data_IF_752876724886
#
_entry.id   IF_752876724886
#
_cell.length_a   1.000
_cell.length_b   1.000
_cell.length_c   1.000
_cell.angle_alpha   90.00
_cell.angle_beta   90.00
_cell.angle_gamma   90.00
#
_symmetry.space_group_name_H-M   'P 1'
#
loop_
_entity.id
_entity.type
_entity.pdbx_description
1 polymer ?
#
# COMPACT_ATOMS: atom_id res chain seq x y z
N UNK A 1 12.84 9.78 -20.38
CA UNK A 1 11.93 9.71 -19.21
C UNK A 1 11.00 10.29 -19.39
N UNK A 2 9.73 9.05 -18.63
CA UNK A 2 8.48 9.49 -18.41
C UNK A 2 7.51 10.84 -18.15
N UNK A 3 6.87 11.48 -18.17
CA UNK A 3 6.33 12.63 -17.63
C UNK A 3 6.31 12.46 -16.24
N UNK A 4 5.87 10.87 -15.65
CA UNK A 4 5.53 11.21 -14.46
C UNK A 4 7.33 10.96 -13.24
N UNK A 5 8.42 10.51 -14.05
CA UNK A 5 9.57 10.84 -13.70
C UNK A 5 9.85 11.99 -13.79
N UNK A 6 9.34 12.71 -14.50
CA UNK A 6 10.38 14.07 -14.35
C UNK A 6 9.10 15.23 -13.39
N UNK A 7 7.55 14.55 -13.23
CA UNK A 7 6.97 15.17 -12.39
C UNK A 7 8.01 14.92 -10.44
N UNK A 8 8.56 13.51 -10.39
CA UNK A 8 8.93 12.92 -9.34
C UNK A 8 10.00 14.24 -9.12
N UNK A 9 11.03 14.61 -9.92
CA UNK A 9 12.25 14.80 -9.95
C UNK A 9 11.79 16.23 -9.74
N UNK A 10 11.12 17.00 -10.44
CA UNK A 10 10.40 18.08 -9.82
C UNK A 10 10.03 18.53 -8.43
N UNK A 11 8.81 17.46 -7.75
CA UNK A 11 8.44 17.33 -6.63
C UNK A 11 9.95 17.62 -5.84
N UNK A 12 11.33 16.46 -5.79
CA UNK A 12 11.71 15.89 -5.33
C UNK A 12 12.64 17.25 -5.06
N UNK A 13 13.05 17.87 -6.39
CA UNK A 13 14.08 19.22 -6.36
C UNK A 13 13.37 20.16 -5.45
N UNK A 14 12.11 20.12 -5.54
CA UNK A 14 11.43 21.33 -4.18
C UNK A 14 11.17 21.19 -2.89
N UNK A 15 10.72 19.93 -2.52
CA UNK A 15 10.29 19.28 -1.35
C UNK A 15 11.14 19.46 -0.69
N UNK A 16 12.63 18.77 -1.13
CA UNK A 16 13.54 17.92 -0.21
C UNK A 16 14.10 19.41 0.21
N UNK A 17 14.99 20.66 -0.56
CA UNK A 17 15.20 21.48 0.04
C UNK A 17 14.57 21.96 0.66
N UNK A 18 13.47 22.54 0.58
CA UNK A 18 12.48 23.10 1.36
C UNK A 18 12.34 22.63 2.88
N UNK A 19 12.38 21.59 2.87
CA UNK A 19 12.08 21.13 4.34
C UNK A 19 13.41 21.01 5.01
N UNK A 20 14.50 21.06 4.07
CA UNK A 20 16.03 21.00 4.84
C UNK A 20 16.11 22.40 5.30
N UNK A 21 15.86 23.27 4.92
CA UNK A 21 15.58 24.75 5.17
C UNK A 21 14.54 24.93 6.20
N UNK A 22 13.40 24.26 6.22
CA UNK A 22 12.57 24.57 7.17
C UNK A 22 13.29 24.14 8.93
N UNK A 23 13.90 22.71 8.25
CA UNK A 23 14.82 21.62 9.70
C UNK A 23 15.62 22.93 10.01
N UNK A 24 16.36 23.74 9.33
CA UNK A 24 17.64 24.51 9.49
C UNK A 24 17.31 25.99 10.17
N UNK A 25 16.17 26.85 9.44
CA UNK A 25 15.53 27.72 10.62
C UNK A 25 14.99 27.15 11.82
N UNK A 26 14.21 25.82 12.12
CA UNK A 26 14.16 25.61 13.46
C UNK A 26 15.24 25.55 14.69
N UNK A 27 16.47 24.95 14.23
CA UNK A 27 17.16 24.45 14.72
C UNK A 27 18.53 25.47 14.50
N UNK A 28 18.25 27.04 14.30
CA UNK A 28 18.94 27.82 14.23
C UNK A 28 20.79 27.62 13.16
N UNK A 29 20.90 26.23 12.38
CA UNK A 29 21.86 25.69 11.77
C UNK A 29 22.95 24.99 12.71
N UNK A 30 22.08 24.48 13.68
CA UNK A 30 23.23 23.94 14.58
C UNK A 30 22.82 22.31 14.50
N UNK A 31 24.09 21.61 13.45
CA UNK A 31 23.86 20.61 13.54
C UNK A 31 23.77 19.34 14.82
N UNK A 32 23.57 19.90 15.91
CA UNK A 32 24.03 18.85 16.97
C UNK A 32 22.87 17.88 17.38
N UNK A 33 23.36 16.64 17.55
CA UNK A 33 22.44 15.86 17.81
C UNK A 33 20.52 16.22 19.04
N UNK A 34 21.45 17.12 19.72
CA UNK A 34 20.59 18.20 20.51
C UNK A 34 19.33 18.86 20.25
N UNK A 35 19.89 19.30 18.64
CA UNK A 35 19.16 20.87 18.61
C UNK A 35 18.10 19.94 17.64
N UNK A 36 18.87 18.77 16.96
CA UNK A 36 18.22 17.92 15.97
C UNK A 36 16.62 17.88 16.80
N UNK A 37 16.81 17.33 17.92
CA UNK A 37 15.58 16.50 18.98
C UNK A 37 14.79 17.21 19.29
N UNK A 38 15.38 18.67 19.05
CA UNK A 38 14.07 19.76 19.79
C UNK A 38 13.11 20.32 18.75
N UNK A 39 13.60 19.58 17.99
CA UNK A 39 12.55 20.28 16.48
C UNK A 39 12.28 18.60 15.87
N UNK A 40 11.04 18.07 16.71
CA UNK A 40 10.52 16.39 16.36
C UNK A 40 9.97 16.25 14.70
N UNK A 41 9.01 17.45 14.84
CA UNK A 41 8.03 17.80 13.65
C UNK A 41 8.55 17.56 12.41
N UNK A 42 9.79 18.68 12.53
CA UNK A 42 10.69 19.46 11.31
C UNK A 42 11.48 18.03 11.08
N UNK A 43 11.98 17.09 11.84
CA UNK A 43 12.93 16.17 11.78
C UNK A 43 11.78 15.25 10.96
N UNK A 44 11.06 14.36 11.29
CA UNK A 44 10.03 13.65 10.76
C UNK A 44 9.50 13.80 9.47
N UNK A 45 9.13 15.22 9.21
CA UNK A 45 9.09 15.42 7.96
C UNK A 45 10.43 15.14 7.00
N UNK A 46 11.74 16.32 7.18
CA UNK A 46 12.81 15.95 6.65
C UNK A 46 13.28 14.33 6.29
N UNK A 47 13.34 13.55 7.23
CA UNK A 47 13.26 12.14 7.25
C UNK A 47 12.45 11.41 6.44
N UNK A 48 11.03 11.74 6.75
CA UNK A 48 10.23 10.98 5.40
C UNK A 48 10.98 11.04 3.95
N UNK A 49 10.92 13.00 3.94
CA UNK A 49 10.78 13.31 2.30
C UNK A 49 12.42 12.89 1.56
N UNK A 50 13.46 12.81 2.30
CA UNK A 50 14.82 12.12 2.51
C UNK A 50 14.57 10.57 1.77
N UNK A 51 13.86 9.83 2.76
CA UNK A 51 13.56 8.38 2.34
C UNK A 51 13.00 8.51 1.28
N UNK A 52 11.77 9.22 0.92
CA UNK A 52 11.19 8.92 -0.59
C UNK A 52 11.81 9.41 -1.36
N UNK A 53 12.81 10.52 -1.61
CA UNK A 53 13.78 11.08 -2.51
C UNK A 53 14.66 9.79 -2.75
N UNK A 54 15.05 8.99 -1.89
CA UNK A 54 16.38 8.02 -1.94
C UNK A 54 15.46 6.81 -2.76
N UNK A 55 14.38 6.42 -2.22
CA UNK A 55 13.52 4.93 -2.70
C UNK A 55 13.28 5.42 -4.31
N UNK A 56 12.89 6.21 -4.39
CA UNK A 56 12.30 6.38 -5.95
C UNK A 56 13.76 7.12 -6.97
N UNK A 57 14.96 7.28 -6.34
CA UNK A 57 16.23 7.30 -7.18
C UNK A 57 16.57 6.46 -7.50
N UNK A 58 16.67 5.54 -6.12
CA UNK A 58 17.16 3.75 -5.99
C UNK A 58 16.11 3.26 -7.51
N UNK A 59 14.76 3.44 -7.60
CA UNK A 59 14.10 2.52 -8.38
C UNK A 59 14.67 3.11 -9.76
N UNK A 60 14.32 4.15 -9.79
CA UNK A 60 15.30 4.76 -11.53
C UNK A 60 16.37 4.58 -11.67
N UNK A 61 17.10 4.34 -10.88
CA UNK A 61 18.82 4.33 -11.74
C UNK A 61 19.01 2.71 -11.52
N UNK A 62 18.41 1.69 -10.45
CA UNK A 62 19.38 0.14 -10.60
C UNK A 62 17.85 -0.68 -10.84
N UNK A 63 16.57 -0.20 -10.89
CA UNK A 63 15.72 -1.19 -10.70
C UNK A 63 15.59 -2.10 -12.07
N UNK A 64 15.67 -3.05 -12.05
CA UNK A 64 15.35 -4.05 -13.78
C UNK A 64 13.65 -3.85 -14.07
N UNK A 65 12.64 -3.83 -12.81
CA UNK A 65 11.40 -3.31 -13.44
C UNK A 65 11.05 -2.54 -13.86
N UNK A 66 10.71 -2.35 -15.68
CA UNK A 66 9.88 -1.13 -16.20
C UNK A 66 9.17 -0.24 -15.42
N UNK A 67 8.03 -1.12 -14.97
CA UNK A 67 6.84 -0.51 -13.96
C UNK A 67 7.54 0.40 -12.97
N UNK A 68 8.21 -0.03 -12.41
CA UNK A 68 9.32 0.76 -11.11
C UNK A 68 9.90 1.76 -11.99
N UNK A 69 10.40 1.68 -12.69
CA UNK A 69 11.37 2.74 -13.31
C UNK A 69 10.85 4.13 -13.69
N UNK A 70 9.44 3.60 -14.44
CA UNK A 70 8.76 4.68 -14.99
C UNK A 70 7.58 5.23 -14.17
N UNK A 71 7.33 4.81 -13.05
CA UNK A 71 6.31 4.84 -11.63
C UNK A 71 7.18 5.14 -10.66
N UNK A 72 8.29 5.31 -10.64
CA UNK A 72 9.14 5.41 -9.00
C UNK A 72 8.10 5.59 -7.54
N UNK A 73 8.22 5.45 -6.42
CA UNK A 73 7.46 4.60 -5.33
C UNK A 73 5.87 4.33 -5.66
N UNK A 74 5.42 4.91 -6.51
CA UNK A 74 3.97 4.66 -6.81
C UNK A 74 3.76 3.19 -7.24
N UNK A 75 4.56 2.54 -7.69
CA UNK A 75 4.54 1.26 -8.29
C UNK A 75 4.67 0.51 -6.90
N UNK A 76 5.21 0.92 -5.88
CA UNK A 76 5.16 -0.08 -4.25
C UNK A 76 3.64 0.00 -3.66
N UNK A 77 3.49 1.13 -3.99
CA UNK A 77 2.09 1.09 -3.47
C UNK A 77 1.01 0.24 -4.34
N UNK A 78 1.45 0.16 -5.52
CA UNK A 78 0.63 -0.57 -6.05
C UNK A 78 1.12 -2.64 -5.87
N UNK A 79 1.66 -2.67 -5.42
CA UNK A 79 2.15 -3.86 -5.31
C UNK A 79 1.74 -4.35 -3.79
N UNK A 80 1.90 -3.18 -2.47
CA UNK A 80 1.26 -3.24 -1.04
C UNK A 80 -0.15 -3.65 -1.60
N UNK A 81 -0.59 -2.78 -2.51
CA UNK A 81 -2.45 -2.81 -2.51
C UNK A 81 -2.62 -4.61 -3.38
N UNK A 82 -2.01 -4.71 -4.31
CA UNK A 82 -1.91 -6.13 -5.29
C UNK A 82 -1.92 -7.17 -4.24
N UNK A 83 -1.33 -7.06 -3.08
CA UNK A 83 -1.00 -7.73 -1.85
C UNK A 83 -1.94 -8.05 -0.81
N UNK A 84 -2.49 -7.00 -0.90
CA UNK A 84 -3.96 -6.75 -0.13
C UNK A 84 -5.01 -7.15 -0.53
N UNK A 85 -5.07 -7.08 -1.94
CA UNK A 85 -6.60 -7.02 -2.89
C UNK A 85 -7.48 -8.25 -2.21
N UNK A 86 -6.21 -9.65 -2.57
CA UNK A 86 -7.19 -11.02 -1.79
C UNK A 86 -8.08 -10.85 -0.89
N UNK A 87 -7.59 -10.63 0.25
CA UNK A 87 -8.03 -10.19 1.64
C UNK A 87 -9.29 -9.42 1.48
N UNK A 88 -9.21 -8.55 1.07
CA UNK A 88 -10.46 -7.52 1.07
C UNK A 88 -11.24 -8.05 0.08
N UNK A 89 -10.96 -8.84 -1.16
CA UNK A 89 -11.92 -9.75 -1.79
C UNK A 89 -12.52 -10.61 -1.72
N UNK A 90 -11.90 -11.65 -0.51
CA UNK A 90 -12.64 -12.65 0.13
C UNK A 90 -13.63 -12.07 1.32
N UNK A 91 -13.06 -11.07 2.10
CA UNK A 91 -14.13 -10.94 3.28
C UNK A 91 -14.88 -10.09 3.00
N UNK A 92 -15.06 -9.04 2.32
CA UNK A 92 -15.98 -7.93 2.38
C UNK A 92 -16.72 -7.61 1.01
N UNK A 93 -16.24 -8.58 0.25
CA UNK A 93 -16.83 -8.41 -1.61
C UNK A 93 -17.09 -9.50 -1.91
N UNK A 94 -16.78 -10.42 -1.57
CA UNK A 94 -17.00 -12.19 -2.17
C UNK A 94 -18.53 -12.46 -0.93
N UNK A 95 -19.68 -12.59 -2.08
CA UNK A 95 -20.64 -13.14 -1.72
C UNK A 95 -20.10 -14.71 -1.48
N UNK A 96 -21.46 -15.55 -0.51
CA UNK A 96 -21.30 -17.02 -0.16
C UNK A 96 -20.85 -17.89 -1.35
N UNK A 97 -22.04 -17.13 -2.46
CA UNK A 97 -22.45 -18.23 -3.95
C UNK A 97 -21.13 -17.65 -4.61
N UNK A 98 -20.01 -16.50 -4.82
CA UNK A 98 -19.12 -16.33 -5.86
C UNK A 98 -18.01 -16.62 -6.15
N UNK A 99 -17.26 -17.41 -4.92
CA UNK A 99 -16.26 -17.42 -4.55
C UNK A 99 -15.57 -19.15 -5.67
N UNK A 100 -14.93 -19.27 -6.56
CA UNK A 100 -14.63 -20.65 -7.32
C UNK A 100 -13.28 -20.73 -7.05
N UNK A 101 -13.21 -22.02 -7.37
CA UNK A 101 -14.01 -23.55 -8.15
C UNK A 101 -15.56 -23.21 -6.86
N UNK A 102 -14.86 -23.52 -5.65
CA UNK A 102 -16.48 -23.95 -5.07
C UNK A 102 -16.67 -22.87 -3.76
N UNK A 103 -18.26 -22.22 -3.73
CA UNK A 103 -18.35 -21.51 -2.79
C UNK A 103 -17.83 -21.61 -1.74
N UNK A 104 -18.32 -20.50 -0.60
CA UNK A 104 -18.20 -20.83 0.70
C UNK A 104 -19.28 -21.10 1.69
N UNK A 105 -20.86 -21.34 0.99
CA UNK A 105 -21.75 -21.94 1.53
C UNK A 105 -20.99 -23.53 1.54
N UNK A 106 -20.77 -24.56 0.30
CA UNK A 106 -20.56 -25.85 -0.33
C UNK A 106 -19.25 -26.05 0.51
N UNK A 107 -18.17 -25.38 0.65
CA UNK A 107 -16.97 -25.52 1.55
C UNK A 107 -17.32 -25.22 3.10
N UNK A 108 -18.42 -24.88 3.60
CA UNK A 108 -18.97 -24.26 5.15
C UNK A 108 -19.75 -26.55 5.06
N UNK A 109 -20.79 -26.35 3.99
CA UNK A 109 -21.47 -27.95 4.33
C UNK A 109 -20.48 -28.80 4.41
N UNK A 110 -19.31 -29.01 3.62
CA UNK A 110 -18.23 -29.85 3.30
C UNK A 110 -17.88 -30.46 4.91
N UNK A 111 -17.72 -28.78 5.42
CA UNK A 111 -16.87 -28.88 7.09
C UNK A 111 -17.60 -29.66 7.57
N UNK A 112 -18.73 -29.25 8.12
CA UNK A 112 -20.10 -29.33 9.15
C UNK A 112 -20.21 -30.71 8.49
N UNK A 113 -20.44 -32.11 7.33
CA UNK A 113 -19.90 -33.02 7.30
C UNK A 113 -18.90 -33.67 7.71
N UNK A 114 -17.69 -33.48 7.85
CA UNK A 114 -16.44 -34.01 8.40
C UNK A 114 -16.53 -34.15 9.87
N UNK A 115 -17.17 -33.41 10.68
CA UNK A 115 -17.22 -33.24 11.79
C UNK A 115 -18.33 -33.89 12.30
N UNK A 116 -19.04 -34.19 11.00
CA UNK A 116 -20.23 -35.08 12.26
C UNK A 116 -21.75 -33.91 12.53
N UNK A 117 -21.34 -33.08 12.31
CA UNK A 117 -22.42 -31.96 12.49
C UNK A 117 -23.66 -31.88 11.51
N UNK A 118 -24.80 -31.73 12.31
CA UNK A 118 -26.44 -31.42 11.44
C UNK A 118 -25.62 -30.76 10.62
N UNK A 119 -25.84 -31.22 8.81
CA UNK A 119 -25.99 -30.67 7.71
C UNK A 119 -26.87 -29.64 7.39
N UNK A 120 -28.18 -29.65 7.70
CA UNK A 120 -29.22 -28.85 7.66
C UNK A 120 -29.21 -27.17 7.21
N UNK A 121 -29.15 -26.79 6.02
CA UNK A 121 -29.33 -24.96 6.09
C UNK A 121 -30.96 -24.91 6.12
N UNK A 122 -31.52 -24.33 5.91
CA UNK A 122 -32.32 -23.34 5.70
C UNK A 122 -32.75 -22.83 4.47
N UNK A 123 -34.27 -23.32 4.24
CA UNK A 123 -34.39 -23.60 2.77
C UNK A 123 -34.89 -22.40 1.19
N UNK A 124 -33.72 -20.81 2.48
CA UNK A 124 -33.33 -20.32 1.68
C UNK A 124 -32.37 -19.35 0.67
N UNK A 125 -33.02 -19.78 -0.76
CA UNK A 125 -32.04 -19.62 -1.99
C UNK A 125 -31.32 -17.95 -1.47
N UNK A 126 -29.86 -18.01 -1.41
CA UNK A 126 -29.40 -16.90 -1.83
C UNK A 126 -28.72 -16.61 -3.25
N UNK A 127 -29.19 -17.78 -4.19
CA UNK A 127 -29.18 -17.58 -5.72
C UNK A 127 -30.01 -16.56 -6.14
N UNK A 128 -30.11 -15.86 -6.88
CA UNK A 128 -30.71 -14.84 -7.84
C UNK A 128 -31.09 -16.28 -8.98
N UNK A 129 -32.38 -16.79 -8.87
CA UNK A 129 -33.21 -17.30 -9.45
C UNK A 129 -33.92 -16.94 -11.09
N UNK A 130 -34.14 -15.99 -11.01
CA UNK A 130 -34.98 -14.98 -12.25
C UNK A 130 -33.57 -14.00 -12.96
N UNK A 131 -32.29 -14.35 -12.74
CA UNK A 131 -31.35 -14.18 -13.83
C UNK A 131 -31.44 -14.66 -15.23
#
# INVERSE_FOLDING_TARGET
>A
MTPIVRLYWIIALVLMPLSAAWLLMKTGGDPSLSALTSAPIQLTVFLALLAWTIEGAYEIFFCVSNLRRNYPVLANIRYLLEYIRPEIQQYFIANNIEEKPFSRERRNLIYRRSKGANDNLPFGTEQDILA
#
